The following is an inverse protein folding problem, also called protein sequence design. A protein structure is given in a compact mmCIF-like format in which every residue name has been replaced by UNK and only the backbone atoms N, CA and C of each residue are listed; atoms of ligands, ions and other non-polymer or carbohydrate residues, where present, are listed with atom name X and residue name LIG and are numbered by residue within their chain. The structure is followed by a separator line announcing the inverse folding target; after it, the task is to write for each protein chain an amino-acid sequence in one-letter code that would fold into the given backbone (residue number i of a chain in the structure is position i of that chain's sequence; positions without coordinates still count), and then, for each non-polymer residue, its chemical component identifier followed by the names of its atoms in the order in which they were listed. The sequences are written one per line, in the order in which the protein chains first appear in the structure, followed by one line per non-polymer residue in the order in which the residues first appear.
data_IF_789423362204
#
_entry.id   IF_789423362204
#
_cell.length_a   1.000
_cell.length_b   1.000
_cell.length_c   1.000
_cell.angle_alpha   90.00
_cell.angle_beta   90.00
_cell.angle_gamma   90.00
#
_symmetry.space_group_name_H-M   'P 1'
#
loop_
_entity.id
_entity.type
_entity.pdbx_description
1 polymer ?
#
# COMPACT_ATOMS: atom_id res chain seq x y z
N UNK A 1 -22.58 -54.38 -51.64
CA UNK A 1 -20.85 -53.80 -51.31
C UNK A 1 -21.39 -53.22 -49.61
N UNK A 2 -20.86 -54.08 -48.50
CA UNK A 2 -21.25 -53.43 -47.39
C UNK A 2 -19.89 -52.14 -46.68
N UNK A 3 -20.60 -51.31 -46.13
CA UNK A 3 -19.46 -50.59 -45.70
C UNK A 3 -20.36 -50.62 -44.51
N UNK A 4 -18.88 -50.61 -43.53
CA UNK A 4 -19.18 -50.88 -42.07
C UNK A 4 -19.36 -49.89 -41.17
N UNK A 5 -20.23 -49.83 -40.23
CA UNK A 5 -20.07 -48.90 -38.84
C UNK A 5 -18.75 -47.87 -38.23
N UNK A 6 -17.58 -47.94 -38.90
CA UNK A 6 -16.00 -47.56 -38.70
C UNK A 6 -15.53 -46.27 -38.90
N UNK A 7 -16.60 -45.70 -40.31
CA UNK A 7 -15.77 -44.79 -40.62
C UNK A 7 -16.44 -43.13 -39.67
N UNK A 8 -16.98 -43.62 -38.76
CA UNK A 8 -17.36 -42.12 -37.81
C UNK A 8 -16.60 -42.49 -36.77
N UNK A 9 -15.47 -43.13 -36.30
CA UNK A 9 -14.77 -42.90 -35.31
C UNK A 9 -13.55 -42.02 -35.85
N UNK A 10 -12.96 -41.92 -36.56
CA UNK A 10 -11.54 -41.15 -37.63
C UNK A 10 -12.09 -39.98 -37.85
N UNK A 11 -13.18 -39.26 -37.26
CA UNK A 11 -12.91 -37.87 -37.29
C UNK A 11 -13.37 -37.14 -35.95
N UNK A 12 -13.12 -37.67 -34.88
CA UNK A 12 -13.26 -37.55 -33.23
C UNK A 12 -11.81 -37.35 -33.06
N UNK A 13 -10.68 -37.10 -33.96
CA UNK A 13 -9.35 -36.88 -33.47
C UNK A 13 -8.63 -35.42 -33.93
N UNK A 14 -9.16 -35.06 -35.05
CA UNK A 14 -8.35 -34.33 -35.37
C UNK A 14 -8.95 -32.48 -35.42
N UNK A 15 -9.30 -32.10 -34.82
CA UNK A 15 -9.39 -30.65 -34.13
C UNK A 15 -9.87 -30.21 -32.52
N UNK A 16 -9.08 -30.33 -31.53
CA UNK A 16 -9.39 -29.36 -30.40
C UNK A 16 -7.99 -29.01 -30.14
N UNK A 17 -7.41 -28.97 -31.12
CA UNK A 17 -5.74 -28.19 -30.93
C UNK A 17 -6.53 -26.69 -30.90
N UNK A 18 -7.41 -26.09 -29.84
CA UNK A 18 -7.66 -25.02 -30.21
C UNK A 18 -6.67 -24.60 -28.79
N UNK A 19 -5.57 -24.73 -28.73
CA UNK A 19 -4.77 -23.18 -28.22
C UNK A 19 -5.59 -22.55 -26.53
N UNK A 20 -5.53 -23.74 -25.76
CA UNK A 20 -5.51 -23.05 -24.54
C UNK A 20 -4.11 -21.87 -23.98
N UNK A 21 -3.95 -21.10 -24.54
CA UNK A 21 -3.82 -19.81 -23.95
C UNK A 21 -4.19 -19.58 -22.70
N UNK A 22 -3.56 -19.33 -21.75
CA UNK A 22 -3.94 -18.65 -20.47
C UNK A 22 -4.13 -17.28 -20.86
N UNK A 23 -5.31 -16.88 -20.80
CA UNK A 23 -5.73 -15.84 -20.69
C UNK A 23 -4.98 -15.05 -19.84
N UNK A 24 -3.71 -14.56 -20.06
CA UNK A 24 -2.84 -13.37 -19.22
C UNK A 24 -3.17 -11.87 -19.80
N UNK A 25 -4.73 -11.69 -19.83
CA UNK A 25 -5.33 -10.60 -20.33
C UNK A 25 -5.66 -10.07 -19.47
N UNK A 26 -6.10 -10.50 -17.94
CA UNK A 26 -6.47 -10.22 -17.05
C UNK A 26 -5.56 -9.20 -15.65
N UNK A 27 -4.52 -8.17 -16.39
CA UNK A 27 -4.44 -7.04 -15.39
C UNK A 27 -3.39 -6.31 -16.02
N UNK A 28 -4.40 -5.23 -17.06
CA UNK A 28 -3.64 -4.19 -17.53
C UNK A 28 -3.84 -3.26 -16.52
N UNK A 29 -2.61 -3.04 -15.33
CA UNK A 29 -2.81 -2.20 -13.98
C UNK A 29 -2.11 -1.28 -14.71
N UNK A 30 -3.08 -0.02 -15.06
CA UNK A 30 -3.17 1.06 -15.30
C UNK A 30 -2.02 1.77 -14.95
N UNK A 31 -0.37 1.43 -15.22
CA UNK A 31 -0.04 1.61 -14.17
C UNK A 31 0.66 3.54 -14.65
N UNK A 32 0.49 4.62 -13.48
CA UNK A 32 0.79 5.95 -14.00
C UNK A 32 2.20 6.15 -14.34
N UNK A 33 2.58 7.14 -15.08
CA UNK A 33 3.56 7.44 -15.65
C UNK A 33 4.60 7.56 -14.07
N UNK A 34 5.79 7.35 -13.92
CA UNK A 34 6.87 7.84 -13.11
C UNK A 34 7.60 9.05 -13.53
N UNK A 35 7.18 9.58 -12.33
CA UNK A 35 8.42 11.19 -11.99
C UNK A 35 9.69 10.91 -11.51
N UNK A 36 10.70 11.64 -12.15
CA UNK A 36 11.91 11.80 -11.22
C UNK A 36 11.36 11.59 -9.91
N UNK A 37 10.74 12.66 -9.36
CA UNK A 37 10.22 12.55 -8.05
C UNK A 37 9.83 11.81 -7.28
N UNK A 38 8.61 11.09 -7.62
CA UNK A 38 8.09 10.05 -7.58
C UNK A 38 9.24 8.64 -7.52
N UNK A 39 10.56 8.85 -8.27
CA UNK A 39 10.84 7.37 -8.12
C UNK A 39 11.81 7.76 -6.58
N UNK A 40 12.24 8.37 -6.60
CA UNK A 40 13.31 8.90 -5.34
C UNK A 40 12.46 8.75 -4.33
N UNK A 41 11.03 9.32 -4.00
CA UNK A 41 10.12 9.19 -2.87
C UNK A 41 9.80 7.82 -2.61
N UNK A 42 9.64 6.65 -3.47
CA UNK A 42 9.27 5.65 -4.04
C UNK A 42 10.21 4.85 -3.21
N UNK A 43 11.92 5.07 -3.43
CA UNK A 43 12.93 4.92 -3.57
C UNK A 43 13.13 4.80 -1.42
N UNK A 44 12.84 5.97 -0.90
CA UNK A 44 13.25 6.16 0.51
C UNK A 44 11.95 5.34 1.04
N UNK A 45 10.82 5.09 0.46
CA UNK A 45 9.89 4.59 1.26
C UNK A 45 9.92 2.96 1.12
N UNK A 46 10.51 2.81 0.34
CA UNK A 46 10.92 0.96 -0.16
C UNK A 46 11.92 0.62 0.83
N UNK A 47 12.79 1.22 1.48
CA UNK A 47 13.92 1.22 2.26
C UNK A 47 13.32 0.96 3.50
N UNK A 48 12.64 2.22 3.57
CA UNK A 48 12.22 2.75 4.97
C UNK A 48 10.92 1.38 5.40
N UNK A 49 10.23 0.92 4.32
CA UNK A 49 9.64 -0.36 4.25
C UNK A 49 10.02 -1.37 4.83
N UNK A 50 11.04 -1.84 3.72
CA UNK A 50 11.96 -2.82 3.93
C UNK A 50 12.79 -3.44 5.57
N UNK A 51 12.94 -2.00 6.33
CA UNK A 51 13.66 -1.87 7.23
C UNK A 51 12.93 -2.05 8.31
N UNK A 52 11.49 -1.32 8.25
CA UNK A 52 10.43 -1.83 9.32
C UNK A 52 9.97 -3.05 8.93
N UNK A 53 10.05 -4.02 8.01
CA UNK A 53 9.41 -5.01 7.77
C UNK A 53 10.07 -5.95 9.32
N UNK A 54 11.16 -6.05 9.56
CA UNK A 54 12.05 -6.94 10.68
C UNK A 54 11.13 -6.27 12.39
N UNK A 55 10.16 -5.16 11.80
CA UNK A 55 9.42 -5.12 12.94
C UNK A 55 8.69 -5.87 13.65
N UNK A 56 8.06 -6.80 12.50
CA UNK A 56 6.99 -8.05 12.99
C UNK A 56 7.57 -9.90 13.00
N UNK A 57 9.21 -9.63 12.83
CA UNK A 57 9.76 -10.80 13.59
C UNK A 57 10.17 -10.49 14.94
N UNK A 58 10.48 -9.24 15.48
CA UNK A 58 10.56 -8.72 16.81
C UNK A 58 9.51 -8.90 17.51
N UNK A 59 8.40 -8.22 17.13
CA UNK A 59 7.17 -8.68 17.54
C UNK A 59 6.63 -9.75 17.74
N UNK A 60 6.58 -10.88 16.71
CA UNK A 60 6.31 -12.37 16.80
C UNK A 60 7.16 -12.74 18.14
N UNK A 61 8.52 -11.99 17.92
CA UNK A 61 9.31 -13.03 19.59
C UNK A 61 9.11 -12.23 20.68
N UNK A 62 8.58 -10.84 20.94
CA UNK A 62 7.97 -10.58 21.78
C UNK A 62 6.77 -10.89 22.56
N UNK A 63 6.07 -11.81 21.31
CA UNK A 63 4.53 -12.10 21.71
C UNK A 63 4.87 -13.52 22.29
N UNK A 64 5.84 -14.42 21.97
CA UNK A 64 6.29 -15.63 21.61
C UNK A 64 7.00 -15.73 23.83
N UNK A 65 8.03 -14.81 23.61
CA UNK A 65 8.42 -14.54 25.47
C UNK A 65 7.24 -14.11 26.00
N UNK A 66 6.11 -13.29 25.82
CA UNK A 66 5.13 -13.00 26.64
C UNK A 66 4.54 -13.98 27.33
N UNK A 67 4.21 -14.71 25.94
CA UNK A 67 3.10 -16.15 26.11
C UNK A 67 3.84 -16.88 27.14
N UNK A 68 5.27 -17.38 26.71
CA UNK A 68 5.89 -18.13 27.38
C UNK A 68 6.23 -17.77 28.62
N UNK A 69 6.36 -16.48 29.28
CA UNK A 69 6.25 -16.41 30.74
C UNK A 69 4.85 -16.32 31.33
N UNK A 70 4.00 -15.53 30.70
CA UNK A 70 2.43 -16.23 31.11
C UNK A 70 2.33 -17.36 31.31
N UNK A 71 2.40 -18.62 30.53
CA UNK A 71 1.85 -19.92 30.64
C UNK A 71 3.23 -21.04 31.34
N UNK A 72 4.16 -20.36 31.22
CA UNK A 72 5.46 -21.48 32.10
C UNK A 72 6.05 -21.33 32.79
N UNK A 73 5.69 -19.71 33.04
CA UNK A 73 6.63 -19.15 34.52
C UNK A 73 5.44 -18.62 35.20
N UNK A 74 4.55 -18.54 34.86
CA UNK A 74 2.95 -17.62 35.52
C UNK A 74 3.01 -16.52 35.98
N UNK A 75 3.96 -16.04 34.92
CA UNK A 75 4.17 -14.72 35.11
C UNK A 75 3.85 -13.88 34.09
N UNK A 76 2.51 -12.72 34.12
CA UNK A 76 2.37 -12.39 33.12
C UNK A 76 3.25 -10.31 33.07
N UNK A 77 3.51 -9.95 32.54
CA UNK A 77 4.27 -8.82 32.74
C UNK A 77 3.48 -7.69 31.80
N UNK A 78 2.75 -6.52 32.19
CA UNK A 78 1.59 -5.36 31.01
C UNK A 78 3.18 -5.22 30.78
N UNK A 79 4.36 -4.45 30.90
CA UNK A 79 5.15 -4.39 29.76
C UNK A 79 5.64 -5.05 28.95
N UNK A 80 5.36 -6.28 28.48
CA UNK A 80 5.33 -6.56 27.53
C UNK A 80 4.48 -6.68 26.31
N UNK A 81 3.06 -7.38 27.00
CA UNK A 81 1.84 -6.72 26.83
C UNK A 81 2.26 -5.45 25.85
N UNK A 82 2.65 -4.33 26.54
CA UNK A 82 2.62 -2.70 25.99
C UNK A 82 3.56 -2.40 25.16
N UNK A 83 4.71 -3.19 24.85
CA UNK A 83 5.55 -3.15 23.94
C UNK A 83 4.96 -3.50 22.70
N UNK A 84 4.24 -5.00 23.00
CA UNK A 84 3.61 -5.73 21.58
C UNK A 84 2.82 -3.96 20.69
N UNK A 85 1.89 -3.49 21.23
CA UNK A 85 0.48 -2.90 20.75
C UNK A 85 1.77 -1.39 20.45
N UNK A 86 3.05 -1.19 20.63
CA UNK A 86 3.68 -0.45 20.36
C UNK A 86 4.69 -0.91 19.43
N UNK A 87 5.21 -1.97 19.26
CA UNK A 87 5.65 -2.43 17.89
C UNK A 87 4.45 -2.74 16.78
N UNK A 88 3.37 -3.00 17.05
CA UNK A 88 2.44 -3.61 16.36
C UNK A 88 2.11 -1.70 15.61
N UNK A 89 2.03 -0.87 16.54
CA UNK A 89 1.25 0.29 15.62
C UNK A 89 2.58 1.50 14.86
N UNK A 90 3.56 1.23 15.23
CA UNK A 90 5.18 1.45 14.64
C UNK A 90 4.43 0.45 12.72
N UNK A 91 4.54 -0.76 13.18
CA UNK A 91 4.35 -1.63 12.31
C UNK A 91 3.56 -1.27 10.82
N UNK A 92 2.13 -0.84 11.60
CA UNK A 92 1.42 -0.73 10.98
C UNK A 92 1.20 0.75 10.19
N UNK A 93 1.59 1.94 11.07
CA UNK A 93 1.91 3.19 10.50
C UNK A 93 3.03 3.62 9.32
N UNK A 94 4.00 2.72 9.62
CA UNK A 94 4.69 2.94 8.40
C UNK A 94 4.87 1.85 6.95
N UNK A 95 3.86 0.51 7.57
CA UNK A 95 2.93 -0.01 6.71
C UNK A 95 2.17 0.55 5.33
N UNK A 96 1.37 1.00 6.35
CA UNK A 96 0.20 2.00 5.62
C UNK A 96 0.62 3.08 4.70
N UNK A 97 1.76 3.82 4.47
CA UNK A 97 2.25 4.42 4.00
C UNK A 97 2.94 4.09 2.50
N UNK A 98 3.74 2.92 3.19
CA UNK A 98 4.41 1.75 2.34
C UNK A 98 3.16 1.20 0.98
N UNK A 99 1.96 0.52 1.87
CA UNK A 99 1.36 -0.25 0.64
C UNK A 99 -0.10 1.39 0.13
N UNK A 100 0.29 2.52 0.56
CA UNK A 100 -0.33 3.26 -0.40
C UNK A 100 0.59 3.88 -1.00
N UNK A 101 1.69 3.73 -1.28
CA UNK A 101 2.57 4.34 -2.26
C UNK A 101 2.91 2.98 -3.71
N UNK A 102 2.77 1.87 -3.21
CA UNK A 102 2.79 0.73 -3.79
C UNK A 102 1.41 0.48 -4.36
N UNK A 103 0.05 0.77 -4.24
CA UNK A 103 -1.17 0.72 -4.19
C UNK A 103 -2.14 -0.37 -3.87
N UNK A 104 -0.99 -1.20 -2.92
CA UNK A 104 -1.55 -2.58 -1.95
C UNK A 104 -2.47 -2.10 -1.06
N UNK A 105 -3.18 -1.29 -0.85
CA UNK A 105 -4.35 -0.85 -0.03
C UNK A 105 -5.11 -1.68 -0.75
N UNK A 106 -6.38 -2.10 -0.30
CA UNK A 106 -7.61 -2.66 -0.55
C UNK A 106 -8.22 -1.18 -0.78
N UNK A 107 -8.53 -1.47 -2.37
CA UNK A 107 -9.74 -1.01 -2.96
C UNK A 107 -10.93 -1.30 -3.27
N UNK A 108 -11.92 -0.84 -3.27
CA UNK A 108 -13.31 -1.18 -3.60
C UNK A 108 -13.57 -1.28 -4.66
N UNK A 109 -12.83 -2.77 -5.39
CA UNK A 109 -12.63 -2.64 -6.85
C UNK A 109 -14.06 -2.88 -7.95
N UNK A 110 -14.88 -2.92 -7.12
CA UNK A 110 -16.47 -3.12 -7.48
C UNK A 110 -16.76 -2.00 -8.30
N UNK A 111 -16.39 -0.65 -8.34
CA UNK A 111 -16.53 0.00 -8.50
C UNK A 111 -16.02 1.18 -9.73
N UNK A 112 -14.62 0.19 -9.77
CA UNK A 112 -13.45 0.85 -10.63
C UNK A 112 -13.44 -0.18 -12.11
N UNK A 113 -14.44 -1.00 -12.39
CA UNK A 113 -14.29 -2.64 -13.37
C UNK A 113 -14.71 -1.39 -14.63
N UNK A 114 -15.42 -0.25 -14.34
CA UNK A 114 -16.66 0.48 -15.43
C UNK A 114 -15.89 2.07 -15.99
N UNK A 115 -15.04 2.10 -15.03
CA UNK A 115 -15.00 3.21 -15.54
C UNK A 115 -13.31 3.70 -16.12
N UNK A 116 -13.13 5.06 -17.50
CA UNK A 116 -12.13 4.93 -18.27
C UNK A 116 -11.08 5.34 -17.11
N UNK A 117 -9.81 5.56 -17.63
CA UNK A 117 -8.61 5.68 -16.72
C UNK A 117 -8.52 7.02 -16.80
N UNK A 118 -9.15 8.24 -17.31
CA UNK A 118 -9.23 9.73 -16.88
C UNK A 118 -10.19 9.58 -15.66
N UNK A 119 -11.10 9.48 -15.90
CA UNK A 119 -12.61 9.43 -14.65
C UNK A 119 -11.87 8.82 -13.66
N UNK A 120 -10.98 7.55 -13.46
CA UNK A 120 -10.29 6.93 -12.50
C UNK A 120 -8.96 8.12 -11.64
N UNK A 121 -8.32 8.97 -12.85
CA UNK A 121 -7.15 9.78 -12.64
C UNK A 121 -7.80 11.17 -11.59
N UNK A 122 -9.35 11.17 -12.21
CA UNK A 122 -10.03 12.43 -11.49
C UNK A 122 -10.81 12.62 -10.70
N UNK A 123 -10.87 11.10 -10.50
CA UNK A 123 -11.60 10.61 -8.73
C UNK A 123 -10.36 10.96 -7.46
N UNK A 124 -9.12 9.96 -8.02
CA UNK A 124 -8.02 9.96 -7.13
C UNK A 124 -7.35 10.96 -6.76
N UNK A 125 -7.28 12.16 -7.94
CA UNK A 125 -6.95 13.67 -7.72
C UNK A 125 -7.61 14.20 -6.44
N UNK A 126 -9.33 14.45 -7.28
CA UNK A 126 -10.07 14.63 -6.16
C UNK A 126 -10.08 14.30 -4.54
N UNK A 127 -9.55 12.42 -4.54
CA UNK A 127 -9.35 11.98 -3.24
C UNK A 127 -8.40 12.37 -2.65
N UNK A 128 -6.98 12.52 -3.43
CA UNK A 128 -5.83 13.28 -2.88
C UNK A 128 -6.12 14.40 -2.11
N UNK A 129 -6.56 15.24 -3.09
CA UNK A 129 -7.01 17.32 -2.34
C UNK A 129 -7.35 17.26 -1.73
N UNK A 130 -8.62 16.92 -1.73
CA UNK A 130 -9.74 17.49 -0.61
C UNK A 130 -9.67 16.16 0.40
N UNK A 131 -9.51 15.30 0.64
CA UNK A 131 -9.58 14.07 1.69
C UNK A 131 -8.22 13.76 2.31
N UNK A 132 -7.47 13.04 1.54
CA UNK A 132 -6.19 12.96 2.32
C UNK A 132 -4.91 13.77 2.23
N UNK A 133 -4.21 14.19 1.65
CA UNK A 133 -3.81 15.70 1.93
C UNK A 133 -4.31 16.65 3.27
N UNK A 134 -5.41 17.21 2.85
CA UNK A 134 -5.70 17.96 5.01
C UNK A 134 -6.06 16.55 5.65
N UNK A 135 -6.01 16.15 5.49
CA UNK A 135 -6.17 14.87 6.74
C UNK A 135 -4.54 14.95 7.14
N UNK A 136 -3.68 14.06 6.01
CA UNK A 136 -2.42 14.13 6.73
C UNK A 136 -1.94 15.41 7.48
N UNK A 137 -2.07 16.41 6.45
CA UNK A 137 -1.88 18.15 6.72
C UNK A 137 -2.23 17.80 8.38
N UNK A 138 -3.29 18.08 8.65
CA UNK A 138 -3.72 17.82 10.28
C UNK A 138 -3.46 17.56 11.23
N UNK A 139 -3.34 16.38 10.88
CA UNK A 139 -2.48 15.09 11.82
C UNK A 139 -0.93 15.46 12.10
N UNK A 140 -0.23 15.60 10.98
CA UNK A 140 1.09 16.46 11.01
C UNK A 140 1.33 17.34 11.99
N UNK A 141 0.15 18.39 11.77
CA UNK A 141 -0.04 19.70 12.50
C UNK A 141 -0.30 19.69 14.35
N UNK A 142 -1.38 18.90 14.91
CA UNK A 142 -1.80 18.82 15.69
C UNK A 142 -0.38 17.42 16.18
N UNK A 143 -0.07 16.51 15.77
CA UNK A 143 1.09 15.66 16.15
C UNK A 143 1.74 16.05 16.91
N UNK A 144 2.98 17.35 16.31
CA UNK A 144 3.92 17.86 16.97
C UNK A 144 3.79 19.01 18.56
N UNK A 145 2.59 19.39 19.06
CA UNK A 145 2.21 19.49 20.32
C UNK A 145 1.64 18.72 20.98
N UNK A 146 1.31 17.36 20.52
CA UNK A 146 0.97 16.38 21.02
C UNK A 146 2.26 15.45 21.75
N UNK A 147 3.26 15.45 20.91
CA UNK A 147 4.46 14.89 21.29
C UNK A 147 4.93 15.64 22.38
N UNK A 148 5.21 17.31 22.22
CA UNK A 148 5.78 17.82 23.13
C UNK A 148 5.44 18.19 24.33
N UNK A 149 3.80 17.67 24.49
CA UNK A 149 3.36 18.15 25.83
C UNK A 149 3.59 16.91 26.82
N UNK A 150 3.51 15.29 26.08
CA UNK A 150 3.91 13.81 26.03
C UNK A 150 5.29 13.97 27.06
N UNK A 151 6.44 14.55 26.19
CA UNK A 151 7.57 14.63 26.97
C UNK A 151 7.75 15.86 28.03
N UNK A 152 7.67 16.90 27.86
CA UNK A 152 7.21 17.92 29.10
C UNK A 152 6.61 16.79 30.46
N UNK A 153 5.54 16.57 30.34
CA UNK A 153 4.95 16.39 31.74
C UNK A 153 5.58 14.83 32.03
N UNK A 154 6.46 13.76 30.94
CA UNK A 154 7.17 12.68 31.03
C UNK A 154 5.97 11.39 31.29
N UNK A 155 5.14 11.65 30.30
CA UNK A 155 4.30 10.64 30.50
C UNK A 155 4.51 8.90 30.49
N UNK A 156 4.07 8.78 31.26
CA UNK A 156 4.06 7.16 31.80
C UNK A 156 2.79 6.71 31.81
N UNK A 157 2.95 5.13 31.55
CA UNK A 157 1.33 4.61 30.80
C UNK A 157 0.67 4.78 32.44
N UNK A 158 -0.62 4.92 32.21
CA UNK A 158 -1.24 4.79 33.42
C UNK A 158 -1.80 3.14 33.96
N UNK A 159 -0.87 2.05 33.15
CA UNK A 159 -1.27 0.61 33.79
C UNK A 159 -0.32 0.23 34.45
N UNK A 160 -0.38 -0.60 35.86
CA UNK A 160 0.54 -0.05 36.69
C UNK A 160 1.60 -1.73 36.10
N UNK A 161 2.75 -0.92 36.02
CA UNK A 161 4.19 -1.38 35.28
C UNK A 161 3.96 -1.34 33.84
N UNK A 162 3.49 -0.21 33.58
CA UNK A 162 3.09 0.15 31.71
C UNK A 162 4.36 0.97 31.51
N UNK A 163 4.74 1.19 30.15
CA UNK A 163 6.10 1.56 29.70
C UNK A 163 6.27 2.78 30.35
N UNK A 164 7.27 3.21 30.54
CA UNK A 164 7.93 4.72 30.63
C UNK A 164 8.22 4.99 28.91
N UNK A 165 8.03 6.89 28.71
CA UNK A 165 8.24 7.56 27.90
C UNK A 165 6.92 7.09 26.29
N UNK A 166 5.93 7.43 26.84
CA UNK A 166 4.78 7.94 26.19
C UNK A 166 4.95 8.19 24.75
N UNK A 167 5.59 9.54 24.76
CA UNK A 167 6.24 10.20 23.72
C UNK A 167 6.56 9.22 22.68
N UNK A 168 7.46 8.35 22.72
CA UNK A 168 7.56 7.89 21.68
C UNK A 168 6.84 7.11 20.42
N UNK A 169 5.60 6.66 21.10
CA UNK A 169 4.47 5.92 20.50
C UNK A 169 3.95 7.00 19.57
N UNK A 170 3.66 8.20 20.37
CA UNK A 170 3.40 9.83 19.77
C UNK A 170 4.22 9.93 18.71
N UNK A 171 5.27 10.04 18.99
CA UNK A 171 6.34 10.51 17.62
C UNK A 171 5.98 9.39 16.10
N UNK A 172 6.20 8.12 16.63
CA UNK A 172 5.84 7.50 15.19
C UNK A 172 4.51 7.64 14.76
N UNK A 173 3.64 8.32 15.51
CA UNK A 173 2.21 8.70 14.63
C UNK A 173 2.58 10.14 13.52
N UNK A 174 3.17 11.03 13.72
CA UNK A 174 4.32 11.75 13.47
C UNK A 174 4.70 10.81 12.49
N UNK A 175 5.75 10.20 12.31
CA UNK A 175 6.83 9.74 11.53
C UNK A 175 5.85 8.88 10.34
N UNK A 176 4.93 8.24 10.97
CA UNK A 176 3.81 7.54 9.97
C UNK A 176 3.26 8.27 8.67
N UNK A 177 2.71 9.31 9.69
CA UNK A 177 2.07 10.06 8.76
C UNK A 177 2.57 11.31 7.88
N UNK A 178 4.16 11.68 8.23
CA UNK A 178 5.35 12.53 7.32
C UNK A 178 5.36 11.17 5.79
N UNK A 179 5.69 9.91 6.14
CA UNK A 179 5.62 9.22 5.03
C UNK A 179 4.33 9.14 4.62
N UNK A 180 3.64 9.49 5.23
CA UNK A 180 2.38 8.94 4.08
C UNK A 180 2.01 10.54 3.41
N UNK A 181 2.61 11.19 4.10
CA UNK A 181 2.20 12.56 2.71
C UNK A 181 3.50 12.70 1.84
N UNK A 182 4.65 11.69 1.58
CA UNK A 182 5.59 11.65 0.95
C UNK A 182 4.81 10.63 -0.10
N UNK A 183 4.50 9.91 0.31
CA UNK A 183 3.88 8.70 -0.21
C UNK A 183 2.62 9.51 -1.19
N UNK A 184 2.12 10.09 -0.71
CA UNK A 184 0.72 11.19 -1.27
C UNK A 184 1.41 12.28 -2.27
N UNK A 185 2.32 13.03 -1.94
CA UNK A 185 2.98 13.91 -3.04
C UNK A 185 3.34 12.67 -4.20
N UNK A 186 4.41 11.75 -3.97
CA UNK A 186 4.38 10.89 -5.05
C UNK A 186 3.43 10.58 -5.85
N UNK A 187 2.38 10.27 -5.19
CA UNK A 187 1.40 9.55 -6.16
C UNK A 187 0.71 10.63 -6.48
N UNK A 188 0.63 12.01 -6.37
CA UNK A 188 -0.12 13.11 -6.83
C UNK A 188 0.58 13.55 -8.22
N UNK A 189 1.66 13.22 -7.88
CA UNK A 189 3.04 13.92 -9.23
C UNK A 189 2.61 12.97 -10.19
N UNK A 190 2.45 12.18 -9.88
CA UNK A 190 2.28 11.02 -11.30
C UNK A 190 0.69 11.03 -11.75
N UNK A 191 -0.39 11.08 -11.12
CA UNK A 191 -1.72 11.79 -11.74
C UNK A 191 -1.74 12.85 -12.28
N UNK A 192 -0.92 13.73 -11.73
CA UNK A 192 -0.76 15.08 -12.62
C UNK A 192 -0.39 14.56 -14.12
N UNK A 193 0.87 14.08 -13.69
CA UNK A 193 1.45 14.45 -15.05
C UNK A 193 0.98 12.78 -16.38
N UNK A 194 -0.24 12.18 -15.64
CA UNK A 194 -0.50 11.30 -16.63
C UNK A 194 -1.93 12.39 -17.00
N UNK A 195 -2.61 13.30 -16.40
CA UNK A 195 -3.81 14.34 -17.10
C UNK A 195 -3.41 15.29 -17.65
N UNK A 196 -1.82 15.45 -17.30
CA UNK A 196 -1.27 17.05 -18.06
C UNK A 196 -0.23 16.69 -19.16
N UNK A 197 0.02 15.36 -19.70
CA UNK A 197 1.09 14.93 -20.73
C UNK A 197 0.57 14.29 -21.43
N UNK A 198 -0.30 14.98 -21.85
CA UNK A 198 -1.18 14.78 -23.95
C UNK A 198 -0.69 16.12 -24.50
N UNK A 199 0.13 16.46 -25.15
CA UNK A 199 0.35 16.68 -25.96
C UNK A 199 1.71 16.59 -27.46
N UNK A 200 1.76 14.91 -28.21
CA UNK A 200 2.24 15.28 -29.44
C UNK A 200 2.06 13.46 -29.71
N UNK A 201 0.80 13.41 -30.60
CA UNK A 201 0.30 12.57 -31.48
C UNK A 201 -0.26 12.79 -32.46
N UNK A 202 -0.79 14.31 -32.56
CA UNK A 202 -1.11 14.47 -33.63
C UNK A 202 -0.86 15.42 -34.67
N UNK A 203 0.49 15.03 -35.44
CA UNK A 203 1.28 15.89 -36.67
C UNK A 203 1.74 14.56 -37.25
N UNK A 204 0.55 13.49 -37.56
CA UNK A 204 1.07 12.43 -39.02
C UNK A 204 0.55 13.80 -40.45
N UNK A 205 1.35 14.69 -41.10
CA UNK A 205 0.46 14.78 -42.11
C UNK A 205 0.64 13.47 -42.84
N UNK A 206 -0.95 13.95 -43.22
CA UNK A 206 -1.26 13.04 -44.39
C UNK A 206 -0.70 12.87 -45.36
N UNK A 207 0.31 12.03 -45.49
CA UNK A 207 1.09 12.09 -47.52
C UNK A 207 -0.17 11.38 -48.28
N UNK A 208 -0.60 11.98 -49.08
CA UNK A 208 -0.97 11.74 -50.23
C UNK A 208 -0.12 11.64 -50.89
N UNK A 209 -0.24 10.45 -51.16
CA UNK A 209 0.36 9.83 -52.90
C UNK A 209 -0.38 9.82 -54.07
N UNK A 210 -0.17 10.08 -54.62
CA UNK A 210 -1.21 9.87 -55.99
C UNK A 210 -1.48 8.36 -56.43
#
# INVERSE_FOLDING_TARGET
MQLTPNDKAENLSSNNDSDSQPSSSLSSNAQLPETALSKQIDGVLKAIGNAASWIWILLMGIIILNVFMRYALGEGRIEFEELQWHFYAVGWLIGLSYCFAYDQHVRVDLIHGHLSLRTKSWIELFGILLLLLPFTCTVIWYSVPFISYSWEMHEISSAPGGLPYRWVIKSSLLVGFVLLALATISRLSRVLALLFHRKRSDIQPTSTHP
#
